data_IF_201233137701
#
_entry.id   IF_201233137701
#
_cell.length_a   1.000
_cell.length_b   1.000
_cell.length_c   1.000
_cell.angle_alpha   90.00
_cell.angle_beta   90.00
_cell.angle_gamma   90.00
#
_symmetry.space_group_name_H-M   'P 1'
#
loop_
_entity.id
_entity.type
_entity.pdbx_description
1 polymer ?
#
# COMPACT_ATOMS: atom_id res chain seq x y z
N UNK A 1 30.09 -25.71 -67.28
CA UNK A 1 28.31 -25.72 -67.31
C UNK A 1 28.68 -25.10 -65.46
N UNK A 2 28.58 -23.51 -65.61
CA UNK A 2 28.32 -22.60 -64.42
C UNK A 2 27.20 -22.44 -63.99
N UNK A 3 26.43 -22.89 -62.35
CA UNK A 3 25.23 -22.95 -62.06
C UNK A 3 25.50 -21.67 -61.04
N UNK A 4 24.41 -20.64 -61.75
CA UNK A 4 23.91 -19.24 -61.19
C UNK A 4 23.18 -19.71 -60.07
N UNK A 5 23.19 -19.79 -58.96
CA UNK A 5 22.45 -19.53 -57.59
C UNK A 5 21.64 -18.19 -57.63
N UNK A 6 20.78 -18.34 -57.93
CA UNK A 6 19.47 -16.49 -57.30
C UNK A 6 19.86 -16.79 -55.59
N UNK A 7 19.67 -15.59 -55.33
CA UNK A 7 19.90 -15.26 -54.41
C UNK A 7 18.65 -14.32 -53.80
N UNK A 8 17.01 -15.42 -53.74
CA UNK A 8 15.70 -14.46 -53.38
C UNK A 8 15.89 -13.68 -51.96
N UNK A 9 16.14 -12.14 -52.26
CA UNK A 9 15.98 -11.83 -51.16
C UNK A 9 14.56 -10.64 -50.55
N UNK A 10 14.31 -11.26 -49.08
CA UNK A 10 12.68 -11.76 -48.98
C UNK A 10 12.93 -10.21 -48.14
N UNK A 11 12.67 -9.19 -48.75
CA UNK A 11 12.36 -8.24 -47.72
C UNK A 11 11.15 -7.79 -46.91
N UNK A 12 11.48 -8.29 -45.69
CA UNK A 12 10.14 -8.40 -44.68
C UNK A 12 10.36 -6.61 -44.19
N UNK A 13 8.90 -6.35 -44.89
CA UNK A 13 8.06 -4.65 -44.23
C UNK A 13 8.01 -5.00 -43.09
N UNK A 14 8.27 -4.26 -41.86
CA UNK A 14 8.20 -4.27 -40.62
C UNK A 14 7.11 -2.85 -40.34
N UNK A 15 5.97 -3.42 -40.63
CA UNK A 15 4.54 -2.33 -40.96
C UNK A 15 4.91 -1.62 -39.09
N UNK A 16 5.04 -0.71 -38.87
CA UNK A 16 4.94 0.21 -37.38
C UNK A 16 3.52 0.60 -37.51
N UNK A 17 3.30 -0.41 -36.89
CA UNK A 17 1.35 0.16 -35.84
C UNK A 17 1.99 1.06 -34.95
N UNK A 18 1.61 2.52 -35.36
CA UNK A 18 1.58 3.47 -34.60
C UNK A 18 -0.01 3.72 -34.20
N UNK A 19 -0.21 3.20 -32.86
CA UNK A 19 -1.23 3.37 -32.02
C UNK A 19 -1.58 4.81 -31.99
N UNK A 20 -2.68 5.18 -32.25
CA UNK A 20 -2.99 6.45 -31.94
C UNK A 20 -3.24 6.88 -30.75
N UNK A 21 -2.49 7.92 -30.32
CA UNK A 21 -2.45 8.80 -29.44
C UNK A 21 -3.92 9.27 -29.07
N UNK A 22 -4.32 9.03 -27.33
CA UNK A 22 -5.60 8.89 -26.96
C UNK A 22 -6.04 10.78 -27.50
N UNK A 23 -7.64 11.15 -27.64
CA UNK A 23 -8.19 12.41 -28.42
C UNK A 23 -7.75 12.78 -26.81
N UNK A 24 -7.90 14.53 -26.95
CA UNK A 24 -8.33 15.49 -26.04
C UNK A 24 -9.49 15.15 -25.21
N UNK A 25 -10.58 15.27 -25.72
CA UNK A 25 -11.86 14.67 -25.37
C UNK A 25 -11.93 13.75 -24.78
N UNK A 26 -11.44 12.17 -24.77
CA UNK A 26 -11.08 11.09 -23.94
C UNK A 26 -10.06 11.22 -22.81
N UNK A 27 -8.97 12.24 -22.96
CA UNK A 27 -8.12 12.54 -21.78
C UNK A 27 -8.93 13.41 -20.62
N UNK A 28 -9.69 14.34 -21.37
CA UNK A 28 -10.62 15.36 -20.58
C UNK A 28 -11.97 14.19 -19.61
N UNK A 29 -12.34 13.41 -20.43
CA UNK A 29 -13.33 12.12 -19.60
C UNK A 29 -12.68 11.44 -18.56
N UNK A 30 -11.33 11.08 -18.98
CA UNK A 30 -10.74 10.52 -17.80
C UNK A 30 -10.46 11.53 -16.68
N UNK A 31 -9.63 12.56 -16.84
CA UNK A 31 -9.69 13.73 -15.59
C UNK A 31 -10.79 13.44 -15.07
N UNK A 32 -12.61 13.96 -15.61
CA UNK A 32 -13.44 13.99 -14.76
C UNK A 32 -14.12 12.88 -14.36
N UNK A 33 -13.55 11.79 -14.25
CA UNK A 33 -13.73 10.44 -13.69
C UNK A 33 -12.94 10.83 -12.35
N UNK A 34 -12.07 10.80 -12.35
CA UNK A 34 -11.21 11.20 -11.00
C UNK A 34 -11.21 12.31 -10.34
N UNK A 35 -11.75 13.34 -10.90
CA UNK A 35 -12.40 14.52 -10.09
C UNK A 35 -13.64 14.32 -9.14
N UNK A 36 -14.34 13.56 -9.84
CA UNK A 36 -15.48 12.84 -9.66
C UNK A 36 -15.34 11.70 -8.18
N UNK A 37 -14.19 10.92 -8.43
CA UNK A 37 -13.65 9.84 -7.20
C UNK A 37 -13.46 11.31 -6.02
N UNK A 38 -12.42 12.07 -6.61
CA UNK A 38 -11.95 12.74 -5.53
C UNK A 38 -12.84 13.69 -4.66
N UNK A 39 -14.27 14.17 -5.59
CA UNK A 39 -15.35 14.86 -4.44
C UNK A 39 -16.04 14.12 -3.76
N UNK A 40 -16.34 12.77 -4.58
CA UNK A 40 -16.94 11.50 -3.30
C UNK A 40 -16.53 11.39 -2.31
N UNK A 41 -14.90 10.97 -2.59
CA UNK A 41 -13.85 10.49 -1.41
C UNK A 41 -13.61 11.68 -0.19
N UNK A 42 -14.09 12.70 -0.90
CA UNK A 42 -14.02 14.25 -0.20
C UNK A 42 -12.10 14.08 -0.03
N UNK A 43 -11.25 13.50 -0.47
CA UNK A 43 -9.82 13.64 -0.59
C UNK A 43 -9.32 13.59 -1.90
N UNK A 44 -7.59 14.14 -1.63
CA UNK A 44 -7.37 14.31 -3.06
C UNK A 44 -6.55 12.74 -3.93
N UNK A 45 -6.59 12.83 -5.10
CA UNK A 45 -6.06 12.02 -5.80
C UNK A 45 -4.78 12.26 -6.08
N UNK A 46 -3.75 11.72 -5.72
CA UNK A 46 -2.54 11.25 -5.71
C UNK A 46 -1.80 10.41 -6.77
N UNK A 47 -1.77 10.27 -8.06
CA UNK A 47 -1.37 9.23 -8.80
C UNK A 47 -0.43 8.88 -8.69
N UNK A 48 0.41 7.80 -8.85
CA UNK A 48 1.28 7.25 -8.65
C UNK A 48 1.75 6.12 -8.61
N UNK A 49 2.78 5.34 -9.42
CA UNK A 49 3.20 3.61 -10.14
C UNK A 49 1.97 3.20 -10.70
N UNK A 50 0.95 4.03 -11.74
CA UNK A 50 0.42 3.25 -12.49
C UNK A 50 -1.60 2.98 -11.57
N UNK A 51 -1.50 3.70 -10.88
CA UNK A 51 -2.59 3.67 -9.75
C UNK A 51 -3.16 4.92 -9.26
N UNK A 52 -4.32 5.58 -8.93
CA UNK A 52 -5.05 6.22 -8.31
C UNK A 52 -5.10 6.36 -6.80
N UNK A 53 -4.43 6.48 -5.94
CA UNK A 53 -4.50 6.57 -4.43
C UNK A 53 -5.05 7.99 -3.70
N UNK A 54 -5.88 7.59 -3.05
CA UNK A 54 -6.99 8.64 -1.80
C UNK A 54 -6.09 7.92 -0.55
N UNK A 55 -5.98 9.01 0.13
CA UNK A 55 -5.21 8.71 1.64
C UNK A 55 -6.68 9.18 2.48
N UNK A 56 -6.97 8.18 3.31
CA UNK A 56 -7.79 8.71 4.20
C UNK A 56 -7.58 8.33 5.63
N UNK A 57 -6.12 9.35 6.03
CA UNK A 57 -5.90 8.77 7.70
C UNK A 57 -6.70 9.25 8.16
N UNK A 58 -6.78 8.46 9.76
CA UNK A 58 -7.09 8.41 10.80
C UNK A 58 -6.51 9.42 12.28
N UNK A 59 -6.89 10.54 11.57
CA UNK A 59 -5.99 11.62 12.28
C UNK A 59 -6.92 12.14 13.95
N UNK A 60 -8.42 11.56 13.57
CA UNK A 60 -9.29 11.70 14.84
C UNK A 60 -8.95 10.45 16.25
N UNK A 61 -7.80 9.54 15.61
CA UNK A 61 -7.49 8.29 16.87
C UNK A 61 -5.99 9.18 17.18
N UNK A 62 -5.96 9.67 18.79
CA UNK A 62 -4.81 9.18 19.26
C UNK A 62 -4.52 7.78 19.62
N UNK A 63 -3.54 7.32 18.81
CA UNK A 63 -2.70 6.16 19.16
C UNK A 63 -1.59 5.76 20.29
N UNK A 64 -1.70 4.57 21.21
CA UNK A 64 -0.63 4.65 21.83
C UNK A 64 -0.15 3.08 21.95
N UNK A 65 1.07 2.68 22.19
CA UNK A 65 2.01 1.30 22.21
C UNK A 65 2.82 1.38 23.08
N UNK A 66 2.29 1.18 24.50
CA UNK A 66 2.82 1.29 25.72
C UNK A 66 3.40 2.96 26.00
N UNK A 67 4.45 3.65 25.91
CA UNK A 67 4.57 4.84 26.32
C UNK A 67 4.88 5.46 25.14
N UNK A 68 5.00 4.68 23.77
CA UNK A 68 4.83 5.78 22.45
C UNK A 68 3.29 6.19 22.04
N UNK A 69 3.84 7.61 21.36
CA UNK A 69 2.47 7.82 21.16
C UNK A 69 2.72 7.61 19.57
N UNK A 70 1.96 6.83 18.66
CA UNK A 70 2.13 6.80 17.59
C UNK A 70 1.46 7.51 16.57
N UNK A 71 1.99 8.36 15.35
CA UNK A 71 1.92 9.52 14.95
C UNK A 71 0.73 9.02 13.68
N UNK A 72 0.03 8.92 12.67
CA UNK A 72 -1.23 8.85 12.01
C UNK A 72 -0.39 8.08 10.88
N UNK A 73 0.67 8.97 10.56
CA UNK A 73 1.82 8.47 9.39
C UNK A 73 2.57 7.46 9.55
N UNK A 74 2.89 6.74 10.78
CA UNK A 74 3.18 5.52 11.04
C UNK A 74 2.52 4.60 10.58
N UNK A 75 1.08 4.76 11.20
CA UNK A 75 0.35 3.06 11.11
C UNK A 75 -1.20 3.68 11.23
N UNK A 76 -1.60 5.06 11.11
CA UNK A 76 -3.13 4.77 10.73
C UNK A 76 -3.51 5.26 9.65
N UNK A 77 -2.68 5.23 8.71
CA UNK A 77 -2.83 5.86 6.95
C UNK A 77 -4.18 4.92 6.09
N UNK A 78 -5.52 4.57 6.69
CA UNK A 78 -6.80 4.33 5.75
C UNK A 78 -6.29 4.80 4.15
N UNK A 79 -6.39 4.16 3.29
CA UNK A 79 -6.53 4.49 2.19
C UNK A 79 -7.35 3.26 0.91
N UNK A 80 -7.83 3.98 -0.08
CA UNK A 80 -8.19 3.27 -1.46
C UNK A 80 -7.35 3.51 -2.21
N UNK A 81 -7.22 2.87 -3.13
CA UNK A 81 -6.38 2.81 -4.58
C UNK A 81 -7.30 2.41 -5.92
N UNK A 82 -7.27 2.65 -6.44
CA UNK A 82 -7.63 2.11 -7.99
C UNK A 82 -6.44 2.38 -8.82
N UNK A 83 -6.93 1.06 -10.09
CA UNK A 83 -6.25 0.83 -11.17
C UNK A 83 -6.60 1.96 -12.53
N UNK A 84 -5.76 2.21 -13.26
CA UNK A 84 -5.55 3.69 -14.18
C UNK A 84 -7.33 3.64 -14.96
N UNK A 85 -8.09 2.45 -15.14
CA UNK A 85 -8.89 2.57 -16.30
C UNK A 85 -10.15 2.80 -15.37
N UNK A 86 -10.79 3.81 -15.32
CA UNK A 86 -11.93 4.53 -14.66
C UNK A 86 -13.17 3.49 -15.11
N UNK A 87 -13.39 2.93 -15.93
CA UNK A 87 -14.61 2.53 -16.63
C UNK A 87 -14.54 0.84 -16.27
N UNK A 88 -13.38 0.57 -15.59
CA UNK A 88 -13.14 -1.04 -15.32
C UNK A 88 -11.91 -0.83 -14.31
N UNK A 89 -12.01 -0.26 -13.15
CA UNK A 89 -11.29 -0.23 -12.12
C UNK A 89 -11.10 -1.44 -11.58
N UNK A 90 -10.32 -1.40 -10.82
CA UNK A 90 -9.77 -2.90 -9.48
C UNK A 90 -9.58 -2.11 -8.64
N UNK A 91 -10.30 -1.91 -7.31
CA UNK A 91 -10.48 -0.90 -6.44
C UNK A 91 -9.42 -2.33 -5.64
N UNK A 92 -8.10 -1.57 -4.35
CA UNK A 92 -7.75 -2.32 -3.29
C UNK A 92 -7.71 -1.34 -2.52
N UNK A 93 -7.88 -1.43 -1.20
CA UNK A 93 -7.89 -0.73 0.05
C UNK A 93 -7.72 -1.61 1.31
N UNK A 94 -6.91 -0.37 2.43
CA UNK A 94 -6.51 -0.64 3.86
C UNK A 94 -7.94 0.13 4.70
N UNK A 95 -8.66 0.07 5.29
CA UNK A 95 -9.40 0.80 6.46
C UNK A 95 -9.09 0.66 7.73
N UNK A 96 -8.54 1.80 8.45
CA UNK A 96 -8.20 1.90 9.64
C UNK A 96 -9.92 2.01 10.92
N UNK A 97 -9.83 1.16 11.58
CA UNK A 97 -11.36 0.90 12.08
C UNK A 97 -11.43 1.24 13.71
N UNK A 98 -12.17 1.53 14.33
CA UNK A 98 -12.06 1.26 15.83
C UNK A 98 -12.74 -0.04 15.60
N UNK A 99 -12.83 -0.65 17.18
CA UNK A 99 -13.78 -1.96 17.13
C UNK A 99 -15.00 -1.75 17.06
N UNK A 100 -15.86 -0.06 17.45
CA UNK A 100 -17.02 -0.29 17.21
C UNK A 100 -17.85 -0.09 15.83
N UNK A 101 -16.55 0.20 14.72
CA UNK A 101 -16.72 0.19 13.49
C UNK A 101 -16.80 -0.86 13.04
N UNK A 102 -16.32 -1.55 13.57
CA UNK A 102 -15.91 -3.19 12.54
C UNK A 102 -17.43 -3.59 11.61
N UNK A 103 -18.29 -4.08 12.59
CA UNK A 103 -19.75 -4.76 12.24
C UNK A 103 -20.13 -3.66 11.46
N UNK A 104 -20.64 -2.53 11.57
CA UNK A 104 -21.47 -1.49 10.61
C UNK A 104 -20.50 -1.38 9.75
N UNK A 105 -19.15 -1.28 9.56
CA UNK A 105 -18.72 -1.40 8.07
C UNK A 105 -18.96 -2.22 7.27
N UNK A 106 -18.75 -3.63 8.11
CA UNK A 106 -18.94 -5.00 6.92
C UNK A 106 -19.98 -5.31 6.68
N UNK A 107 -21.02 -5.10 7.61
CA UNK A 107 -22.44 -4.98 7.15
C UNK A 107 -22.61 -4.18 5.96
N UNK A 108 -22.01 -2.55 5.94
CA UNK A 108 -22.35 -2.25 4.68
C UNK A 108 -21.44 -2.44 3.52
N UNK A 109 -20.34 -2.56 3.51
CA UNK A 109 -19.36 -3.70 2.82
C UNK A 109 -20.34 -4.88 1.93
N UNK A 110 -20.80 -5.96 2.69
CA UNK A 110 -21.71 -6.63 2.18
C UNK A 110 -22.83 -6.10 1.28
N UNK A 111 -23.67 -4.97 1.99
CA UNK A 111 -25.05 -4.86 0.76
C UNK A 111 -24.34 -3.97 -0.21
N UNK A 112 -23.13 -3.57 -0.16
CA UNK A 112 -22.20 -2.55 -1.36
C UNK A 112 -21.64 -3.44 -2.33
N UNK A 113 -22.10 -4.55 -2.15
CA UNK A 113 -20.98 -5.63 -2.63
C UNK A 113 -19.60 -5.58 -2.91
N UNK A 114 -18.80 -4.90 -1.87
CA UNK A 114 -17.47 -4.59 -2.20
C UNK A 114 -16.59 -5.77 -1.22
N UNK A 115 -15.69 -6.38 -1.93
CA UNK A 115 -14.75 -7.81 -1.23
C UNK A 115 -13.95 -7.11 0.66
N UNK A 116 -14.40 -8.15 1.52
CA UNK A 116 -13.58 -8.25 2.25
C UNK A 116 -12.71 -8.87 1.77
N UNK A 117 -11.45 -8.68 1.95
CA UNK A 117 -9.99 -9.83 1.70
C UNK A 117 -9.42 -9.88 3.10
N UNK A 118 -9.53 -9.09 4.26
CA UNK A 118 -8.46 -9.57 5.02
C UNK A 118 -9.39 -8.34 6.53
N UNK A 119 -9.74 -8.94 7.30
CA UNK A 119 -9.31 -8.36 8.55
C UNK A 119 -8.38 -9.09 9.43
N UNK A 120 -7.65 -8.13 10.16
CA UNK A 120 -6.21 -8.12 10.92
C UNK A 120 -6.28 -7.25 11.43
N UNK A 121 -4.61 -7.14 12.60
CA UNK A 121 -4.16 -6.07 13.52
C UNK A 121 -3.25 -5.72 12.66
N UNK A 122 -2.43 -4.39 12.93
CA UNK A 122 -1.16 -3.91 12.01
C UNK A 122 -0.19 -4.10 13.65
N UNK A 123 -0.43 -3.65 15.17
CA UNK A 123 0.04 -3.60 15.75
C UNK A 123 -0.88 -4.55 17.18
N UNK A 124 0.21 -4.95 18.13
CA UNK A 124 -0.41 -5.39 19.35
C UNK A 124 0.00 -4.99 20.57
N UNK A 125 -0.90 -4.42 21.45
CA UNK A 125 -0.95 -4.29 22.74
C UNK A 125 -0.94 -2.58 22.40
N UNK A 126 -1.35 -1.83 21.53
CA UNK A 126 -1.87 -0.46 21.12
C UNK A 126 -3.72 -0.30 21.59
N UNK A 127 -3.55 1.22 21.78
CA UNK A 127 -4.46 1.86 22.64
C UNK A 127 -5.57 2.96 21.75
N UNK A 128 -6.85 2.82 21.40
CA UNK A 128 -7.49 2.02 21.38
C UNK A 128 -7.02 0.80 20.33
N UNK A 129 -7.43 -0.41 20.82
CA UNK A 129 -7.48 -1.63 19.64
C UNK A 129 -7.93 -1.18 18.29
N UNK A 130 -7.30 -1.14 17.35
CA UNK A 130 -7.69 -1.15 16.30
C UNK A 130 -8.22 -2.07 15.00
N UNK A 131 -8.19 -1.93 14.01
CA UNK A 131 -8.73 -3.36 13.33
C UNK A 131 -8.31 -3.17 12.06
N UNK A 132 -7.70 -3.71 11.16
CA UNK A 132 -7.33 -3.23 9.61
C UNK A 132 -8.26 -3.90 8.45
N UNK A 133 -8.86 -3.60 7.83
CA UNK A 133 -9.82 -4.13 6.98
C UNK A 133 -9.38 -4.43 5.55
N UNK A 134 -8.84 -5.00 4.81
CA UNK A 134 -8.65 -5.02 3.36
C UNK A 134 -9.91 -5.24 2.85
N UNK A 135 -9.89 -4.35 1.45
CA UNK A 135 -11.11 -4.45 0.32
C UNK A 135 -10.78 -4.28 -0.84
N UNK A 136 -11.62 -4.95 -1.44
CA UNK A 136 -11.76 -5.51 -3.06
C UNK A 136 -12.92 -5.23 -3.88
N UNK A 137 -12.91 -5.05 -4.99
CA UNK A 137 -14.05 -4.63 -6.08
C UNK A 137 -13.35 -4.42 -7.49
N UNK A 138 -14.29 -4.48 -8.13
CA UNK A 138 -14.19 -4.53 -9.70
C UNK A 138 -15.31 -3.57 -10.39
N UNK A 139 -15.24 -2.64 -11.21
CA UNK A 139 -16.39 -1.88 -11.87
C UNK A 139 -15.52 -0.76 -11.93
N UNK A 140 -16.99 0.26 -12.02
CA UNK A 140 -16.31 1.86 -12.47
C UNK A 140 -16.06 2.29 -11.11
N UNK A 141 -15.00 3.26 -11.36
CA UNK A 141 -14.26 3.81 -10.40
C UNK A 141 -15.36 4.89 -9.53
N UNK A 142 -16.14 5.37 -10.40
CA UNK A 142 -17.26 6.48 -9.96
C UNK A 142 -17.98 5.69 -8.47
N UNK A 143 -18.92 4.13 -9.50
CA UNK A 143 -19.50 3.58 -8.67
C UNK A 143 -18.47 2.66 -7.35
N UNK A 144 -17.88 2.00 -7.22
CA UNK A 144 -16.77 1.74 -6.55
C UNK A 144 -16.51 2.90 -5.21
N UNK A 145 -16.62 3.85 -6.00
CA UNK A 145 -16.01 5.25 -4.79
C UNK A 145 -17.28 5.47 -3.89
N UNK A 146 -18.77 5.63 -5.04
CA UNK A 146 -19.94 6.08 -3.76
C UNK A 146 -20.09 4.52 -3.23
N UNK A 147 -20.11 3.36 -3.23
CA UNK A 147 -19.89 2.25 -2.74
C UNK A 147 -18.99 2.02 -1.13
N UNK A 148 -18.15 2.56 -1.44
CA UNK A 148 -16.70 3.15 -0.60
C UNK A 148 -17.13 3.96 0.72
N UNK A 149 -17.63 5.53 -0.18
CA UNK A 149 -18.22 6.35 0.61
C UNK A 149 -18.88 5.84 1.79
N UNK A 150 -19.99 5.43 1.03
CA UNK A 150 -20.98 4.43 2.33
C UNK A 150 -20.66 3.23 3.66
N UNK A 151 -19.36 2.91 3.00
CA UNK A 151 -19.01 2.49 4.32
C UNK A 151 -18.61 3.00 4.98
N UNK A 152 -17.60 4.54 4.52
CA UNK A 152 -16.88 4.75 5.07
C UNK A 152 -17.48 5.96 6.07
N UNK A 153 -18.92 6.23 5.57
CA UNK A 153 -19.84 6.87 6.25
C UNK A 153 -20.54 6.24 7.87
N UNK A 154 -20.05 4.82 8.03
CA UNK A 154 -20.13 4.45 9.19
C UNK A 154 -18.95 4.45 10.06
N UNK A 155 -18.06 4.91 9.95
CA UNK A 155 -17.13 5.43 10.52
C UNK A 155 -16.87 6.84 11.31
N UNK A 156 -15.85 7.19 11.74
CA UNK A 156 -15.67 8.62 12.86
C UNK A 156 -14.31 9.41 11.62
N UNK A 157 -13.85 8.71 10.00
CA UNK A 157 -12.65 8.54 9.38
C UNK A 157 -13.21 10.52 8.71
N UNK A 158 -12.11 11.22 9.10
CA UNK A 158 -12.12 12.68 8.79
C UNK A 158 -12.78 13.15 7.45
N UNK A 159 -13.51 13.46 7.24
CA UNK A 159 -13.64 13.55 5.52
C UNK A 159 -14.22 15.24 5.25
N UNK A 160 -13.65 16.46 5.34
CA UNK A 160 -12.53 15.94 4.02
C UNK A 160 -11.08 15.90 5.16
N UNK A 161 -10.08 15.46 4.63
CA UNK A 161 -9.13 15.04 4.94
C UNK A 161 -7.97 16.18 5.90
N UNK A 162 -8.34 15.99 6.72
CA UNK A 162 -7.39 17.33 7.46
C UNK A 162 -5.80 17.43 7.36
N UNK A 163 -5.27 18.38 6.75
CA UNK A 163 -3.66 18.93 7.18
C UNK A 163 -3.24 17.79 8.17
N UNK A 164 -2.00 17.50 7.76
CA UNK A 164 -0.81 16.90 8.87
C UNK A 164 -0.58 18.40 10.32
N UNK A 165 -0.79 17.63 11.62
CA UNK A 165 0.09 18.63 12.00
C UNK A 165 1.65 18.48 12.50
N UNK A 166 1.99 20.09 12.64
CA UNK A 166 3.40 19.76 12.55
C UNK A 166 4.52 18.84 13.58
N UNK A 167 5.51 17.85 12.77
CA UNK A 167 5.84 17.05 13.80
C UNK A 167 6.73 17.80 14.97
N UNK A 168 6.63 17.54 16.52
CA UNK A 168 7.61 17.91 17.08
C UNK A 168 9.43 17.28 17.10
N UNK A 169 9.23 16.40 16.74
CA UNK A 169 10.43 15.80 16.13
C UNK A 169 10.83 15.62 14.87
N UNK A 170 12.06 15.61 14.39
CA UNK A 170 12.53 15.21 12.94
C UNK A 170 13.05 13.86 13.60
N UNK A 171 13.08 13.02 11.87
CA UNK A 171 13.51 11.55 12.45
C UNK A 171 14.72 12.00 11.55
N UNK A 172 16.40 11.16 11.43
CA UNK A 172 17.52 11.48 11.14
C UNK A 172 17.17 10.56 10.16
N UNK A 173 16.99 11.10 8.82
CA UNK A 173 16.23 10.18 7.64
C UNK A 173 17.26 9.38 6.50
N UNK A 174 18.84 10.62 7.12
CA UNK A 174 19.83 10.14 6.01
C UNK A 174 20.31 9.21 6.41
N UNK A 175 20.69 8.52 8.16
CA UNK A 175 20.80 6.97 8.35
C UNK A 175 19.80 6.09 7.91
N UNK A 176 18.63 6.43 8.22
CA UNK A 176 17.32 5.60 7.76
C UNK A 176 17.71 5.32 6.24
N UNK A 177 17.64 6.37 5.43
CA UNK A 177 18.02 5.85 3.96
C UNK A 177 19.15 5.02 3.67
N UNK A 178 20.40 5.50 3.95
CA UNK A 178 21.92 5.19 3.76
C UNK A 178 21.54 3.47 4.30
N UNK A 179 21.12 3.53 5.70
CA UNK A 179 21.14 2.00 6.27
C UNK A 179 20.51 0.81 5.69
N UNK A 180 19.38 1.61 5.32
CA UNK A 180 18.39 0.61 4.67
C UNK A 180 18.77 0.29 3.03
N UNK A 181 19.44 1.21 2.29
CA UNK A 181 20.18 1.42 0.79
C UNK A 181 18.90 1.79 -0.34
N UNK A 182 17.92 2.24 0.53
CA UNK A 182 16.85 2.84 -0.43
C UNK A 182 16.66 4.34 -0.20
N UNK A 183 16.24 5.13 -1.14
CA UNK A 183 15.72 6.43 -0.88
C UNK A 183 13.80 6.18 -0.71
N UNK A 184 13.80 7.45 0.15
CA UNK A 184 12.25 7.30 0.55
C UNK A 184 11.80 9.13 0.49
N UNK A 185 10.78 8.78 1.68
CA UNK A 185 10.42 10.44 2.00
C UNK A 185 10.09 10.70 3.40
N UNK A 186 9.92 11.89 4.41
CA UNK A 186 9.63 12.24 5.32
C UNK A 186 8.29 12.66 5.61
N UNK A 187 7.46 12.07 6.43
CA UNK A 187 6.25 13.24 7.11
C UNK A 187 5.86 13.50 8.46
N UNK A 188 6.66 14.58 9.30
CA UNK A 188 7.00 14.83 10.28
C UNK A 188 8.04 14.33 10.90
N UNK A 189 7.41 13.59 11.87
CA UNK A 189 8.47 12.62 12.58
C UNK A 189 8.80 11.00 12.00
N UNK A 190 8.21 10.79 11.14
CA UNK A 190 8.21 9.47 10.31
C UNK A 190 9.05 9.24 8.73
N UNK A 191 10.00 8.56 8.76
CA UNK A 191 10.41 8.27 7.42
C UNK A 191 9.82 7.32 7.01
N UNK A 192 9.65 7.32 5.70
CA UNK A 192 9.12 6.08 4.93
C UNK A 192 9.90 5.48 3.90
N UNK A 193 10.30 4.20 3.68
CA UNK A 193 10.52 3.90 2.43
C UNK A 193 9.69 2.55 1.65
N UNK A 194 10.30 2.43 0.87
CA UNK A 194 9.72 1.19 -0.05
C UNK A 194 10.50 -0.07 -0.72
N UNK A 195 9.79 -1.13 -0.14
CA UNK A 195 10.53 -2.34 -0.83
C UNK A 195 9.79 -2.85 -1.79
N UNK A 196 10.36 -4.03 -2.55
CA UNK A 196 9.80 -5.09 -3.94
C UNK A 196 10.32 -6.09 -3.64
N UNK A 197 9.87 -7.08 -3.25
CA UNK A 197 10.64 -8.41 -2.59
C UNK A 197 9.77 -9.64 -3.22
N UNK A 198 8.50 -9.37 -3.64
CA UNK A 198 8.32 -9.88 -4.49
C UNK A 198 8.12 -10.42 -6.56
N UNK A 199 8.86 -11.58 -6.69
CA UNK A 199 9.52 -11.65 -8.06
C UNK A 199 8.65 -11.26 -8.78
N UNK A 200 8.54 -10.96 -10.18
CA UNK A 200 7.47 -10.84 -11.50
C UNK A 200 6.55 -10.73 -11.23
N UNK A 201 5.40 -11.04 -11.81
CA UNK A 201 4.04 -10.42 -12.18
C UNK A 201 3.17 -10.68 -10.85
N UNK A 202 2.20 -9.85 -10.60
CA UNK A 202 1.02 -10.46 -9.84
C UNK A 202 -0.05 -10.65 -10.55
N UNK A 203 -0.90 -11.31 -10.59
CA UNK A 203 -2.39 -11.22 -11.52
C UNK A 203 -3.25 -11.48 -10.15
N UNK A 204 -4.31 -11.00 -10.26
CA UNK A 204 -6.06 -11.41 -9.73
C UNK A 204 -6.72 -10.50 -10.42
N UNK A 205 -7.68 -11.83 -11.16
CA UNK A 205 -8.75 -12.19 -12.03
C UNK A 205 -9.06 -11.28 -13.31
N UNK A 206 -7.69 -12.28 -13.49
CA UNK A 206 -7.22 -11.95 -14.68
C UNK A 206 -6.45 -10.74 -15.03
N UNK A 207 -6.16 -9.90 -14.39
CA UNK A 207 -5.65 -8.44 -14.39
C UNK A 207 -4.84 -8.36 -13.65
N UNK A 208 -3.41 -7.28 -13.61
CA UNK A 208 -2.12 -7.13 -13.02
C UNK A 208 -2.56 -6.20 -12.25
N UNK A 209 -2.10 -6.75 -11.12
CA UNK A 209 -1.99 -5.76 -9.69
C UNK A 209 -0.73 -5.38 -10.42
N UNK A 210 -0.91 -4.03 -9.65
CA UNK A 210 0.66 -2.78 -9.66
C UNK A 210 0.97 -3.35 -8.63
N UNK A 211 2.47 -3.33 -8.13
CA UNK A 211 3.03 -3.55 -7.26
C UNK A 211 2.68 -2.27 -5.91
N UNK A 212 2.69 -0.87 -6.55
CA UNK A 212 2.17 -0.16 -5.72
C UNK A 212 1.02 0.02 -5.44
N UNK A 213 0.01 -0.80 -5.88
CA UNK A 213 -1.53 -0.82 -5.69
C UNK A 213 -1.87 -2.10 -4.57
N UNK A 214 -0.88 -3.44 -4.98
CA UNK A 214 -1.24 -4.78 -4.31
C UNK A 214 -0.14 -5.24 -3.50
N UNK A 215 0.99 -4.86 -3.89
CA UNK A 215 2.05 -5.45 -3.28
C UNK A 215 3.53 -4.81 -2.81
N UNK A 216 3.95 -3.84 -2.85
CA UNK A 216 4.69 -2.73 -2.11
C UNK A 216 4.89 -2.89 -0.91
N UNK A 217 5.92 -3.08 -0.08
CA UNK A 217 6.21 -3.03 0.92
C UNK A 217 6.87 -1.92 1.81
N UNK A 218 5.96 -1.04 2.21
CA UNK A 218 6.23 0.03 2.90
C UNK A 218 6.46 0.03 4.54
N UNK A 219 8.06 0.31 4.62
CA UNK A 219 8.87 0.80 6.01
C UNK A 219 8.35 2.12 6.92
N UNK A 220 7.78 2.39 7.67
CA UNK A 220 7.30 3.53 8.43
C UNK A 220 8.50 3.48 9.77
N UNK A 221 9.25 4.56 9.99
CA UNK A 221 9.84 4.43 11.11
C UNK A 221 10.20 5.86 11.69
N UNK A 222 9.50 6.11 12.86
CA UNK A 222 9.05 6.78 13.58
C UNK A 222 10.05 7.22 15.08
N UNK A 223 10.98 8.98 14.94
CA UNK A 223 11.54 9.41 16.00
C UNK A 223 10.62 9.16 17.31
N UNK A 224 11.16 8.94 18.32
CA UNK A 224 10.06 8.90 19.60
C UNK A 224 10.71 10.24 20.60
N UNK A 225 12.33 9.88 20.89
CA UNK A 225 13.54 10.84 21.08
C UNK A 225 14.78 10.65 20.31
N UNK A 226 15.77 11.49 20.93
CA UNK A 226 16.74 11.69 20.35
C UNK A 226 17.51 10.77 19.76
N UNK A 227 17.59 9.65 20.46
CA UNK A 227 17.85 8.03 20.03
C UNK A 227 16.78 7.08 19.81
N UNK A 228 15.74 6.50 20.41
CA UNK A 228 14.94 6.08 20.13
C UNK A 228 14.17 6.18 18.77
N UNK A 229 13.77 5.14 18.47
CA UNK A 229 13.00 5.05 17.26
C UNK A 229 12.31 3.79 17.24
N UNK A 230 10.42 3.80 16.43
CA UNK A 230 9.67 2.59 16.39
C UNK A 230 9.72 2.44 15.46
N UNK A 231 8.91 0.89 15.01
CA UNK A 231 9.25 1.01 13.71
C UNK A 231 8.06 -0.11 13.25
N UNK A 232 7.09 0.27 11.85
CA UNK A 232 6.54 -0.72 11.74
C UNK A 232 6.03 -0.66 10.09
N UNK A 233 5.43 -1.71 9.40
CA UNK A 233 5.15 -2.05 8.35
C UNK A 233 4.69 -2.90 7.64
N UNK A 234 4.47 -3.08 6.24
CA UNK A 234 4.27 -4.16 5.65
C UNK A 234 5.04 -5.22 4.44
N UNK A 235 5.27 -6.36 4.74
CA UNK A 235 6.43 -6.62 3.72
C UNK A 235 5.51 -7.80 3.17
N UNK A 236 5.45 -7.64 1.85
CA UNK A 236 4.97 -8.56 0.88
C UNK A 236 5.30 -9.26 0.60
N UNK A 237 5.48 -10.58 0.78
CA UNK A 237 6.27 -11.53 -0.03
C UNK A 237 5.44 -13.28 -0.32
N UNK A 238 6.46 -13.45 -0.98
CA UNK A 238 5.95 -15.24 -1.31
C UNK A 238 5.89 -16.09 0.10
N UNK A 239 5.44 -17.11 0.01
CA UNK A 239 5.59 -18.44 0.89
C UNK A 239 6.86 -18.85 1.45
N UNK A 240 8.05 -19.12 0.68
CA UNK A 240 8.80 -19.21 0.70
C UNK A 240 10.21 -18.19 1.49
N UNK A 241 9.56 -17.09 1.31
CA UNK A 241 10.02 -15.80 2.38
C UNK A 241 9.70 -15.60 3.36
N UNK A 242 9.18 -16.46 3.97
CA UNK A 242 8.16 -15.90 5.07
C UNK A 242 9.39 -16.88 6.50
N UNK A 243 9.57 -17.92 6.07
CA UNK A 243 10.75 -18.44 7.36
C UNK A 243 11.15 -17.86 7.66
N UNK A 244 12.48 -17.62 6.72
CA UNK A 244 13.78 -16.75 7.14
C UNK A 244 13.37 -15.38 7.44
N UNK A 245 12.44 -14.44 7.37
CA UNK A 245 12.30 -13.30 7.54
C UNK A 245 12.07 -13.59 9.45
N UNK A 246 11.03 -14.30 9.30
CA UNK A 246 10.69 -14.71 11.44
C UNK A 246 11.74 -14.79 11.75
N UNK A 247 12.56 -15.59 11.20
CA UNK A 247 13.87 -15.60 11.98
C UNK A 247 14.71 -14.40 12.03
N UNK A 248 14.92 -13.53 10.95
CA UNK A 248 15.44 -12.37 11.23
C UNK A 248 14.88 -11.56 12.16
N UNK A 249 13.40 -11.17 12.05
CA UNK A 249 12.86 -10.68 13.00
C UNK A 249 13.25 -10.96 14.46
N UNK A 250 13.27 -12.43 14.88
CA UNK A 250 13.41 -13.05 16.12
C UNK A 250 15.10 -12.92 16.75
N UNK A 251 15.94 -12.94 15.45
CA UNK A 251 17.31 -12.46 16.14
C UNK A 251 17.35 -11.13 16.18
N UNK A 252 16.60 -9.85 15.80
CA UNK A 252 16.65 -8.75 15.54
C UNK A 252 15.75 -8.21 17.04
N UNK A 253 15.49 -8.60 17.76
CA UNK A 253 14.41 -8.10 18.51
C UNK A 253 13.08 -7.54 17.78
N UNK A 254 13.00 -7.87 16.57
CA UNK A 254 11.61 -7.22 15.87
C UNK A 254 10.45 -8.61 16.68
N UNK A 255 9.43 -8.02 17.02
CA UNK A 255 8.07 -8.58 16.80
C UNK A 255 7.07 -8.66 15.55
N UNK A 256 7.32 -9.94 14.91
CA UNK A 256 6.21 -10.08 13.92
C UNK A 256 5.16 -10.32 14.24
N UNK A 257 4.08 -8.75 14.17
CA UNK A 257 2.36 -8.71 15.29
C UNK A 257 0.94 -9.37 13.77
N UNK A 258 1.47 -9.77 12.63
CA UNK A 258 0.41 -10.19 12.06
C UNK A 258 1.53 -10.68 10.49
N UNK A 259 0.78 -12.33 10.19
CA UNK A 259 0.86 -12.86 9.05
C UNK A 259 -0.25 -13.28 8.16
N UNK A 260 -0.92 -12.42 7.24
CA UNK A 260 -2.21 -12.58 6.42
C UNK A 260 -1.93 -12.49 5.07
N UNK A 261 -2.99 -12.55 4.40
CA UNK A 261 -2.94 -12.08 2.76
C UNK A 261 -3.98 -10.57 2.37
N UNK A 262 -3.33 -10.22 1.41
CA UNK A 262 -4.66 -8.86 1.44
C UNK A 262 -5.49 -9.09 0.10
N UNK A 263 -4.99 -10.56 -0.51
CA UNK A 263 -5.92 -10.54 -2.34
C UNK A 263 -7.21 -12.01 -1.79
N UNK A 264 -7.67 -12.46 -2.20
CA UNK A 264 -7.79 -13.63 -2.63
C UNK A 264 -7.83 -13.96 -4.29
N UNK A 265 -6.98 -15.46 -4.42
CA UNK A 265 -7.41 -15.87 -5.82
C UNK A 265 -6.46 -15.07 -6.50
N UNK A 266 -5.19 -14.11 -5.87
CA UNK A 266 -3.93 -13.79 -6.65
C UNK A 266 -2.70 -14.79 -6.99
N UNK A 267 -2.02 -14.49 -8.39
CA UNK A 267 -1.26 -15.49 -9.01
C UNK A 267 0.32 -14.50 -8.73
N UNK A 268 0.67 -15.24 -7.93
CA UNK A 268 1.07 -15.92 -7.22
C UNK A 268 0.91 -15.30 -5.58
N UNK A 269 0.38 -16.47 -4.75
CA UNK A 269 0.02 -16.31 -3.83
C UNK A 269 0.54 -15.34 -2.77
N UNK A 270 0.26 -14.50 -2.42
CA UNK A 270 1.29 -13.46 -1.58
C UNK A 270 0.59 -13.80 0.23
N UNK A 271 1.82 -13.42 1.09
CA UNK A 271 1.42 -12.97 2.23
C UNK A 271 2.03 -11.79 2.66
N UNK A 272 1.67 -11.47 3.91
CA UNK A 272 2.03 -10.40 4.31
C UNK A 272 2.18 -9.71 5.65
N UNK A 273 3.07 -9.57 6.02
CA UNK A 273 4.47 -9.89 7.67
C UNK A 273 4.15 -8.12 8.47
N UNK A 274 3.28 -8.04 9.27
CA UNK A 274 2.89 -6.62 10.00
C UNK A 274 4.21 -7.16 10.98
N UNK A 275 4.99 -6.51 11.54
CA UNK A 275 5.87 -5.76 12.60
C UNK A 275 6.08 -4.78 13.56
N UNK A 276 6.50 -4.85 14.56
CA UNK A 276 6.83 -3.56 15.70
C UNK A 276 8.26 -3.72 16.05
N UNK A 277 9.01 -2.96 16.04
CA UNK A 277 10.31 -2.85 16.42
C UNK A 277 10.25 -1.06 17.42
N UNK A 278 11.09 -1.47 18.22
CA UNK A 278 11.10 -0.48 19.46
C UNK A 278 12.81 -0.54 20.25
N UNK A 279 13.48 0.52 19.78
CA UNK A 279 15.21 0.17 20.02
C UNK A 279 15.48 1.95 19.52
N UNK A 280 16.85 1.70 20.15
CA UNK A 280 17.64 2.56 19.22
C UNK A 280 17.60 2.87 17.83
N UNK A 281 17.32 3.98 17.11
CA UNK A 281 17.35 4.15 15.59
C UNK A 281 18.36 3.69 14.76
N UNK A 282 19.71 3.52 15.08
CA UNK A 282 20.63 2.27 14.44
C UNK A 282 19.87 0.78 14.80
N UNK A 283 20.21 0.59 15.63
CA UNK A 283 19.31 -0.73 15.66
C UNK A 283 18.04 -1.17 15.18
N UNK A 284 17.06 -0.41 14.91
CA UNK A 284 16.15 -0.36 13.92
C UNK A 284 16.22 -0.78 12.57
N UNK A 285 17.49 -0.18 11.92
CA UNK A 285 17.83 0.13 10.67
C UNK A 285 18.67 -1.15 10.62
N UNK A 286 19.30 -1.49 11.33
CA UNK A 286 20.02 -2.91 11.01
C UNK A 286 19.60 -4.48 11.21
N UNK A 287 18.08 -3.66 12.18
CA UNK A 287 17.62 -5.08 11.90
C UNK A 287 16.36 -5.32 11.04
N UNK A 288 16.62 -4.40 10.56
CA UNK A 288 14.94 -4.08 8.86
C UNK A 288 15.88 -4.39 7.69
N UNK A 289 17.28 -4.04 7.54
CA UNK A 289 18.15 -4.46 6.55
C UNK A 289 18.18 -5.45 6.58
N UNK A 290 19.06 -6.36 7.99
CA UNK A 290 18.71 -7.85 8.30
C UNK A 290 17.40 -8.78 7.73
N UNK A 291 15.94 -8.17 7.71
CA UNK A 291 14.75 -8.78 7.86
C UNK A 291 14.58 -8.41 5.83
N UNK A 292 15.33 -7.25 5.11
CA UNK A 292 14.57 -7.44 4.15
C UNK A 292 16.02 -8.44 3.27
N UNK A 293 17.38 -8.55 3.30
CA UNK A 293 18.06 -9.28 3.38
C UNK A 293 17.81 -10.58 3.11
N UNK A 294 17.24 -11.03 4.22
CA UNK A 294 16.52 -12.75 4.30
C UNK A 294 15.34 -13.13 3.62
N UNK A 295 14.83 -11.45 2.73
CA UNK A 295 13.80 -12.22 1.96
C UNK A 295 14.12 -12.13 0.23
N UNK A 296 15.94 -12.14 0.30
CA UNK A 296 16.34 -12.34 -1.07
C UNK A 296 17.29 -13.34 -1.59
#
# INVERSE_FOLDING_TARGET
MMRVRSLLLVLVMLANVVLPSPSRAATAMVSAAWDSVSAILQTKDAFAGGYHRFNLPRRDITLRVGDVTVAPELALGAWAGFSDDPEMAMLMGDLVLKSTELGPVLTELAAQKLDVTAIHNHLVGEEPRLIYVHIGGHGRAIDLARQLDRALARTETPRPVAAASAAPLAIDSALVFAGLGRSGRTHGSVAQVSFMLVPGKVTMDGMTVTPALGYASPVNIQAVDATRAVATGDFAVTGSQVPPMLRAFAAHGITATALHTHMIGESPTLYFIHFWADAPLPKVVEGLRAVVDAAR
#
